data_IF_360972494795
#
_entry.id   IF_360972494795
#
_cell.length_a   1.000
_cell.length_b   1.000
_cell.length_c   1.000
_cell.angle_alpha   90.00
_cell.angle_beta   90.00
_cell.angle_gamma   90.00
#
_symmetry.space_group_name_H-M   'P 1'
#
loop_
_entity.id
_entity.type
_entity.pdbx_description
1 polymer ?
#
# COMPACT_ATOMS: atom_id res chain seq x y z
N UNK A 1 -25.63 -11.72 -13.81
CA UNK A 1 -24.63 -12.79 -13.98
C UNK A 1 -25.65 -13.71 -13.46
N UNK A 2 -25.71 -14.19 -12.20
CA UNK A 2 -26.62 -15.66 -11.35
C UNK A 2 -27.63 -15.27 -12.06
N UNK A 3 -28.60 -14.32 -12.19
CA UNK A 3 -29.74 -14.42 -12.81
C UNK A 3 -29.89 -14.68 -13.98
N UNK A 4 -28.74 -14.35 -14.86
CA UNK A 4 -29.04 -14.79 -16.30
C UNK A 4 -28.19 -15.88 -17.06
N UNK A 5 -27.25 -16.07 -16.22
CA UNK A 5 -26.75 -17.50 -16.27
C UNK A 5 -26.59 -18.28 -15.85
N UNK A 6 -27.38 -18.37 -14.66
CA UNK A 6 -27.03 -19.12 -13.41
C UNK A 6 -25.55 -19.71 -12.77
N UNK A 7 -24.67 -18.94 -13.33
CA UNK A 7 -23.27 -18.91 -12.77
C UNK A 7 -23.02 -18.31 -11.63
N UNK A 8 -22.46 -19.06 -10.66
CA UNK A 8 -21.67 -18.55 -9.31
C UNK A 8 -20.26 -17.55 -9.47
N UNK A 9 -20.73 -16.97 -8.55
CA UNK A 9 -19.15 -16.02 -8.21
C UNK A 9 -18.94 -15.18 -7.01
N UNK A 10 -17.63 -15.03 -6.97
CA UNK A 10 -17.22 -14.24 -6.01
C UNK A 10 -16.64 -12.76 -6.20
N UNK A 11 -17.51 -11.83 -5.14
CA UNK A 11 -17.25 -10.60 -5.11
C UNK A 11 -15.66 -10.60 -4.83
N UNK A 12 -14.54 -10.04 -5.88
CA UNK A 12 -13.77 -9.56 -4.92
C UNK A 12 -13.75 -8.57 -4.24
N UNK A 13 -14.62 -7.47 -4.70
CA UNK A 13 -14.09 -5.94 -4.38
C UNK A 13 -14.77 -5.46 -3.28
N UNK A 14 -15.22 -6.50 -2.27
CA UNK A 14 -15.77 -6.09 -1.06
C UNK A 14 -14.61 -5.44 -0.14
N UNK A 15 -14.27 -4.17 0.10
CA UNK A 15 -13.49 -3.27 0.75
C UNK A 15 -12.93 -3.74 1.99
N UNK A 16 -11.50 -4.26 1.31
CA UNK A 16 -10.40 -4.96 2.52
C UNK A 16 -10.60 -6.41 2.44
N UNK A 17 -12.00 -7.39 2.76
CA UNK A 17 -11.85 -8.35 2.99
C UNK A 17 -10.92 -9.07 2.74
N UNK A 18 -10.23 -9.80 1.67
CA UNK A 18 -9.26 -10.44 1.33
C UNK A 18 -8.18 -9.53 1.30
N UNK A 19 -7.75 -8.72 2.47
CA UNK A 19 -6.50 -8.21 2.66
C UNK A 19 -5.96 -8.98 3.71
N UNK A 20 -4.93 -8.72 3.05
CA UNK A 20 -3.61 -9.39 4.13
C UNK A 20 -3.59 -11.08 4.26
N UNK A 21 -2.74 -11.30 5.11
CA UNK A 21 -2.52 -12.98 5.32
C UNK A 21 -3.71 -13.62 5.45
N UNK A 22 -4.50 -12.91 6.46
CA UNK A 22 -5.92 -13.31 6.54
C UNK A 22 -7.01 -13.43 5.98
N UNK A 23 -6.95 -12.19 5.30
CA UNK A 23 -7.80 -12.04 3.73
C UNK A 23 -7.66 -13.27 2.97
N UNK A 24 -6.53 -13.84 2.37
CA UNK A 24 -6.04 -14.41 1.56
C UNK A 24 -6.48 -16.07 1.63
N UNK A 25 -6.83 -16.31 3.45
CA UNK A 25 -6.88 -17.19 4.14
C UNK A 25 -8.46 -17.57 3.58
N UNK A 26 -9.52 -16.10 4.48
CA UNK A 26 -10.60 -15.91 3.79
C UNK A 26 -10.81 -16.27 1.85
N UNK A 27 -10.25 -15.73 1.42
CA UNK A 27 -10.52 -15.88 -0.01
C UNK A 27 -10.60 -17.41 -0.74
N UNK A 28 -9.67 -18.23 -0.26
CA UNK A 28 -9.55 -19.70 -0.02
C UNK A 28 -10.70 -19.82 0.05
N UNK A 29 -11.34 -19.91 1.60
CA UNK A 29 -12.61 -20.65 2.24
C UNK A 29 -13.40 -20.32 1.37
N UNK A 30 -13.73 -19.47 1.14
CA UNK A 30 -14.87 -18.64 0.19
C UNK A 30 -15.28 -19.36 -1.21
N UNK A 31 -13.60 -19.75 -1.98
CA UNK A 31 -13.50 -20.40 -2.82
C UNK A 31 -14.12 -22.04 -2.49
N UNK A 32 -13.59 -22.70 -1.48
CA UNK A 32 -13.86 -23.84 -0.81
C UNK A 32 -15.15 -24.35 -0.61
N UNK A 33 -15.86 -23.43 -0.01
CA UNK A 33 -17.52 -23.39 0.25
C UNK A 33 -18.36 -23.02 -1.21
N UNK A 34 -18.12 -22.36 -2.09
CA UNK A 34 -18.77 -22.44 -3.22
C UNK A 34 -18.83 -23.90 -3.90
N UNK A 35 -17.64 -24.52 -3.97
CA UNK A 35 -16.89 -25.91 -4.86
C UNK A 35 -17.34 -26.71 -3.73
N UNK A 36 -17.68 -26.71 -2.55
CA UNK A 36 -18.21 -27.47 -1.70
C UNK A 36 -16.60 -28.63 -1.64
N UNK A 37 -15.31 -28.03 -1.23
CA UNK A 37 -14.09 -28.41 -1.38
C UNK A 37 -13.30 -27.93 0.07
N UNK A 38 -14.28 -27.42 1.10
CA UNK A 38 -13.99 -26.55 2.39
C UNK A 38 -13.18 -27.53 3.00
N UNK A 39 -14.19 -28.44 3.07
CA UNK A 39 -12.82 -29.66 4.10
C UNK A 39 -11.70 -29.83 3.79
N UNK A 40 -11.84 -30.54 2.61
CA UNK A 40 -10.26 -30.53 1.87
C UNK A 40 -9.33 -29.05 1.72
N UNK A 41 -9.65 -28.06 1.59
CA UNK A 41 -8.88 -27.05 1.47
C UNK A 41 -8.30 -26.62 2.65
N UNK A 42 -8.85 -26.39 3.76
CA UNK A 42 -9.11 -25.94 5.05
C UNK A 42 -7.46 -26.38 5.71
N UNK A 43 -7.05 -28.03 5.63
CA UNK A 43 -5.73 -28.18 6.00
C UNK A 43 -4.48 -27.58 5.05
N UNK A 44 -4.67 -27.16 3.97
CA UNK A 44 -3.61 -26.66 3.06
C UNK A 44 -3.34 -25.16 3.51
N UNK A 45 -5.08 -24.51 3.63
CA UNK A 45 -5.03 -23.24 3.76
C UNK A 45 -3.91 -22.66 4.92
N UNK A 46 -4.43 -23.62 6.11
CA UNK A 46 -4.01 -23.89 7.50
C UNK A 46 -2.20 -23.66 7.14
N UNK A 47 -1.72 -24.75 6.61
CA UNK A 47 -0.26 -25.53 6.54
C UNK A 47 0.33 -23.66 5.48
N UNK A 48 -0.21 -23.45 3.96
CA UNK A 48 0.36 -22.26 3.68
C UNK A 48 -0.14 -20.79 4.36
N UNK A 49 -1.02 -20.75 5.65
CA UNK A 49 -0.56 -19.60 6.48
C UNK A 49 0.30 -19.64 7.41
N UNK A 50 0.79 -20.87 7.76
CA UNK A 50 1.41 -21.33 9.07
C UNK A 50 3.04 -20.96 8.65
N UNK A 51 3.40 -21.44 7.01
CA UNK A 51 4.72 -21.32 6.34
C UNK A 51 5.24 -20.25 5.67
N UNK A 52 3.66 -19.00 5.58
CA UNK A 52 3.67 -17.62 5.23
C UNK A 52 4.28 -16.90 6.57
N UNK A 53 3.28 -17.40 7.65
CA UNK A 53 4.22 -16.34 8.49
C UNK A 53 5.78 -16.96 9.14
N UNK A 54 6.12 -17.99 9.48
CA UNK A 54 7.17 -18.46 9.51
C UNK A 54 8.48 -17.90 8.60
N UNK A 55 7.78 -18.10 7.14
CA UNK A 55 8.66 -17.15 5.65
C UNK A 55 9.10 -15.68 6.59
N UNK A 56 8.51 -15.10 6.92
CA UNK A 56 8.72 -13.69 6.96
C UNK A 56 8.59 -12.87 8.50
N UNK A 57 8.37 -14.40 9.37
CA UNK A 57 8.72 -13.83 11.47
C UNK A 57 10.43 -12.21 11.49
N UNK A 58 11.22 -13.02 10.57
CA UNK A 58 12.23 -12.36 11.22
C UNK A 58 12.01 -10.69 9.97
N UNK A 59 11.75 -10.77 8.68
CA UNK A 59 11.10 -9.69 8.15
C UNK A 59 10.26 -8.83 9.38
N UNK A 60 9.18 -9.30 9.58
CA UNK A 60 8.50 -9.06 9.96
C UNK A 60 8.46 -8.19 11.66
N UNK A 61 9.50 -8.57 12.22
CA UNK A 61 10.20 -8.32 13.51
C UNK A 61 10.89 -6.56 13.26
N UNK A 62 11.67 -6.68 12.23
CA UNK A 62 12.27 -5.90 11.37
C UNK A 62 11.50 -4.64 11.01
N UNK A 63 10.64 -4.92 10.71
CA UNK A 63 9.32 -4.16 10.21
C UNK A 63 8.51 -3.35 11.56
N UNK A 64 8.45 -3.91 12.68
CA UNK A 64 7.47 -3.42 14.15
C UNK A 64 8.42 -2.64 14.64
N UNK A 65 9.84 -2.70 14.30
CA UNK A 65 10.48 -1.55 14.88
C UNK A 65 10.63 0.31 13.93
N UNK A 66 10.41 -0.71 12.94
CA UNK A 66 10.00 1.02 11.97
C UNK A 66 8.93 1.87 12.99
N UNK A 67 8.90 3.12 12.95
CA UNK A 67 7.34 4.33 13.10
C UNK A 67 7.59 4.68 11.36
N UNK A 68 5.79 4.42 11.21
CA UNK A 68 5.77 5.24 9.94
C UNK A 68 4.69 5.95 10.17
N UNK A 69 4.69 7.57 9.14
CA UNK A 69 2.79 7.69 8.84
C UNK A 69 2.39 7.09 7.76
N UNK A 70 1.10 7.12 7.77
CA UNK A 70 0.15 6.98 6.21
C UNK A 70 -0.24 8.05 5.70
N UNK A 71 -0.05 8.11 4.64
CA UNK A 71 -0.63 9.13 3.70
C UNK A 71 -1.47 8.72 2.35
N UNK A 72 -3.01 9.20 2.96
CA UNK A 72 -3.50 8.60 1.84
C UNK A 72 -4.41 10.07 0.74
N UNK A 73 -4.56 10.31 -0.47
CA UNK A 73 -5.50 10.97 -0.76
C UNK A 73 -6.73 9.99 -1.06
N UNK A 74 -7.69 10.83 -0.58
CA UNK A 74 -9.22 10.55 -0.54
C UNK A 74 -9.23 9.67 0.84
N UNK A 75 -10.19 9.27 1.49
CA UNK A 75 -10.95 8.80 2.30
C UNK A 75 -10.78 7.03 2.43
N UNK A 76 -11.34 6.74 0.87
CA UNK A 76 -12.00 4.91 0.32
C UNK A 76 -11.08 4.35 0.55
N UNK A 77 -9.61 4.55 0.45
CA UNK A 77 -8.48 3.30 0.62
C UNK A 77 -7.90 3.55 2.31
N UNK A 78 -8.09 4.39 2.83
CA UNK A 78 -7.12 4.55 4.34
C UNK A 78 -7.66 3.09 5.47
N UNK A 79 -9.23 2.44 5.52
CA UNK A 79 -9.15 1.47 6.44
C UNK A 79 -8.40 0.22 5.74
N UNK A 80 -8.34 0.09 4.49
CA UNK A 80 -7.92 -1.11 3.27
C UNK A 80 -6.49 -0.87 3.78
N UNK A 81 -5.65 -0.11 3.43
CA UNK A 81 -4.16 0.81 3.87
C UNK A 81 -3.97 0.20 5.24
N UNK A 82 -4.33 0.92 6.31
CA UNK A 82 -3.98 0.23 7.67
C UNK A 82 -4.73 -0.75 7.90
N UNK A 83 -5.50 -1.89 7.49
CA UNK A 83 -5.40 -3.05 7.92
C UNK A 83 -4.00 -4.13 6.41
N UNK A 84 -3.87 -3.15 5.62
CA UNK A 84 -2.77 -4.08 4.80
C UNK A 84 -1.39 -3.87 5.32
N UNK A 85 -0.99 -2.73 5.94
CA UNK A 85 0.28 -2.55 6.54
C UNK A 85 0.19 -3.15 8.37
N UNK A 86 -0.54 -2.68 8.99
CA UNK A 86 -0.86 -4.27 10.04
C UNK A 86 -0.47 -5.40 9.69
N UNK A 87 -1.50 -5.61 8.50
CA UNK A 87 -1.22 -7.73 8.16
C UNK A 87 0.55 -7.58 7.60
N UNK A 88 1.21 -7.03 7.41
CA UNK A 88 2.47 -6.75 7.30
C UNK A 88 3.51 -6.40 8.22
N UNK A 89 3.15 -6.14 9.69
CA UNK A 89 3.95 -5.77 10.33
C UNK A 89 4.03 -4.52 10.31
N UNK A 90 3.37 -3.56 9.76
CA UNK A 90 4.27 -2.46 10.12
C UNK A 90 3.16 -1.82 10.71
N UNK A 91 3.85 -0.98 12.19
CA UNK A 91 3.29 0.07 12.71
C UNK A 91 2.77 1.43 12.03
N UNK A 92 1.45 2.29 12.06
CA UNK A 92 1.56 3.28 11.75
C UNK A 92 1.02 4.25 12.83
N UNK A 93 2.16 5.01 12.84
CA UNK A 93 1.54 5.76 14.10
C UNK A 93 1.07 7.18 14.07
N UNK A 94 1.14 7.78 12.63
CA UNK A 94 0.21 8.81 11.99
C UNK A 94 -0.54 8.74 10.68
N UNK A 95 -1.51 9.01 10.71
CA UNK A 95 -2.45 8.73 9.90
C UNK A 95 -2.97 10.58 9.10
N UNK A 96 -2.05 10.20 7.60
CA UNK A 96 -2.56 11.59 7.35
C UNK A 96 -3.62 11.95 6.14
N UNK A 97 -4.75 12.56 5.86
CA UNK A 97 -5.97 12.26 5.00
C UNK A 97 -5.62 13.68 4.35
N UNK A 98 -5.52 13.25 3.04
CA UNK A 98 -5.55 14.80 1.98
C UNK A 98 -7.43 14.38 1.21
N UNK A 99 -7.61 15.63 1.40
CA UNK A 99 -9.40 15.10 0.89
C UNK A 99 -9.49 16.75 0.28
N UNK A 100 -9.08 17.15 -1.08
CA UNK A 100 -9.27 18.36 -1.23
C UNK A 100 -10.78 18.51 -2.16
N UNK A 101 -11.52 19.53 -2.18
CA UNK A 101 -12.77 20.13 -3.21
C UNK A 101 -12.87 19.30 -4.21
N UNK A 102 -11.85 19.23 -4.65
CA UNK A 102 -11.75 18.38 -6.61
C UNK A 102 -12.59 17.24 -6.50
N UNK A 103 -11.47 16.72 -5.07
CA UNK A 103 -11.61 14.84 -4.86
C UNK A 103 -13.11 14.54 -4.47
N UNK A 104 -13.07 15.88 -3.45
CA UNK A 104 -14.91 15.75 -2.74
C UNK A 104 -16.01 15.73 -3.88
N UNK A 105 -15.60 16.67 -4.76
CA UNK A 105 -16.60 16.83 -6.11
C UNK A 105 -16.50 15.67 -7.18
N UNK A 106 -15.02 15.16 -7.56
CA UNK A 106 -15.27 14.35 -8.23
C UNK A 106 -15.56 12.60 -7.60
N UNK A 107 -15.66 12.54 -6.63
CA UNK A 107 -16.36 11.38 -5.57
C UNK A 107 -17.57 11.51 -5.23
N UNK A 108 -18.47 12.41 -5.46
CA UNK A 108 -19.43 12.73 -5.20
C UNK A 108 -20.15 12.99 -3.60
N UNK A 109 -18.81 13.05 -2.73
CA UNK A 109 -19.08 12.89 -1.29
C UNK A 109 -19.76 13.42 -0.72
N UNK A 110 -20.87 13.39 -0.26
CA UNK A 110 -22.38 13.94 0.43
C UNK A 110 -21.50 14.46 1.90
N UNK A 111 -21.76 15.15 2.89
CA UNK A 111 -21.18 15.35 4.31
C UNK A 111 -21.57 14.35 5.07
N UNK A 112 -22.43 13.36 5.24
CA UNK A 112 -23.69 12.63 5.08
C UNK A 112 -22.26 10.94 5.08
N UNK A 113 -22.00 11.16 3.87
CA UNK A 113 -21.04 10.10 3.44
C UNK A 113 -19.52 10.31 3.83
N UNK A 114 -18.86 10.81 3.75
CA UNK A 114 -17.42 11.83 4.02
C UNK A 114 -18.04 11.41 5.88
N UNK A 115 -18.60 11.43 6.54
CA UNK A 115 -18.79 11.19 8.15
C UNK A 115 -18.65 9.71 7.88
N UNK A 116 -19.41 9.03 7.52
CA UNK A 116 -19.69 7.49 7.54
C UNK A 116 -17.83 6.92 6.83
N UNK A 117 -17.43 7.51 6.32
CA UNK A 117 -16.46 7.27 5.99
C UNK A 117 -15.12 7.29 6.84
N UNK A 118 -15.19 8.77 7.46
CA UNK A 118 -14.27 8.83 8.91
C UNK A 118 -14.83 7.85 9.89
N UNK A 119 -15.48 7.78 10.13
CA UNK A 119 -16.10 6.82 11.09
C UNK A 119 -15.65 5.46 10.88
N UNK A 120 -15.61 4.79 9.85
CA UNK A 120 -14.47 3.65 9.33
C UNK A 120 -13.15 3.57 9.06
N UNK A 121 -12.72 4.80 9.50
CA UNK A 121 -11.41 5.36 9.31
C UNK A 121 -10.82 4.96 10.67
N UNK A 122 -11.81 5.74 11.57
CA UNK A 122 -11.69 5.96 12.95
C UNK A 122 -11.41 4.19 13.77
N UNK A 123 -12.79 3.30 13.23
CA UNK A 123 -12.29 2.25 13.60
C UNK A 123 -11.02 1.41 13.32
N UNK A 124 -10.89 1.68 11.71
CA UNK A 124 -9.39 0.90 11.34
C UNK A 124 -8.61 1.31 11.96
N UNK A 125 -8.23 2.76 11.98
CA UNK A 125 -7.42 2.54 13.22
C UNK A 125 -6.93 2.33 14.21
N UNK A 126 -8.38 2.69 15.06
CA UNK A 126 -8.57 1.73 16.54
C UNK A 126 -7.91 0.08 16.37
N UNK A 127 -8.40 -0.74 15.35
CA UNK A 127 -7.98 -2.08 15.00
C UNK A 127 -6.39 -2.63 14.75
N UNK A 128 -6.14 -1.45 13.93
CA UNK A 128 -4.97 -1.94 12.57
C UNK A 128 -3.93 -1.00 13.47
N UNK A 129 -3.72 0.26 13.86
CA UNK A 129 -2.76 1.33 14.00
C UNK A 129 -2.85 2.28 15.74
N UNK A 130 -3.14 1.15 17.22
CA UNK A 130 -3.37 1.58 18.13
C UNK A 130 -4.23 3.09 18.31
N UNK A 131 -4.97 3.17 17.48
CA UNK A 131 -5.98 4.41 17.72
C UNK A 131 -4.90 5.60 17.61
N UNK A 132 -3.86 5.31 16.79
CA UNK A 132 -2.97 7.01 15.94
C UNK A 132 -4.10 7.96 15.80
N UNK A 133 -3.13 9.00 16.23
CA UNK A 133 -4.61 10.59 15.34
C UNK A 133 -3.85 10.40 14.04
N UNK A 134 -5.55 11.13 13.71
CA UNK A 134 -5.49 11.54 12.08
C UNK A 134 -5.57 12.47 11.81
N UNK A 135 -5.06 13.07 11.02
CA UNK A 135 -5.05 14.43 10.50
C UNK A 135 -5.37 14.70 9.43
N UNK A 136 -6.87 15.40 8.67
CA UNK A 136 -7.42 15.64 7.77
C UNK A 136 -6.89 17.22 7.34
N UNK A 137 -6.48 16.90 6.12
CA UNK A 137 -6.19 18.15 5.43
C UNK A 137 -5.09 18.69 5.55
N UNK A 138 -4.07 18.47 6.76
CA UNK A 138 -2.65 18.70 7.57
C UNK A 138 -2.05 19.64 6.42
N UNK A 139 -1.79 21.02 7.14
CA UNK A 139 -0.78 21.27 6.52
C UNK A 139 0.46 21.36 6.56
N UNK A 140 1.64 21.95 5.47
CA UNK A 140 2.93 22.14 4.92
C UNK A 140 3.70 21.65 6.80
N UNK A 141 3.27 22.86 7.69
CA UNK A 141 4.01 22.74 9.24
C UNK A 141 3.34 21.50 10.08
N UNK A 142 2.02 21.17 9.57
CA UNK A 142 1.86 19.94 10.70
C UNK A 142 2.29 18.93 9.79
N UNK A 143 2.27 18.34 8.66
CA UNK A 143 3.33 18.04 7.64
C UNK A 143 4.82 17.41 8.15
N UNK A 144 5.71 18.41 8.28
CA UNK A 144 6.85 18.36 8.60
C UNK A 144 7.27 18.02 10.41
N UNK A 145 5.71 18.74 11.38
CA UNK A 145 6.07 17.77 12.32
C UNK A 145 5.97 16.69 12.64
N UNK A 146 4.96 15.85 11.41
CA UNK A 146 4.72 14.09 11.70
C UNK A 146 5.89 13.72 10.81
N UNK A 147 6.06 14.26 9.73
CA UNK A 147 7.37 13.46 9.19
C UNK A 147 8.90 13.63 9.99
N UNK A 148 9.26 14.32 10.43
CA UNK A 148 10.00 14.84 11.42
C UNK A 148 10.19 13.62 12.83
N UNK A 149 9.29 13.09 13.19
CA UNK A 149 9.32 11.93 14.56
C UNK A 149 9.36 10.44 13.82
N UNK A 150 9.14 10.35 12.20
CA UNK A 150 8.56 8.94 11.64
C UNK A 150 10.11 8.68 10.88
N UNK A 151 9.90 7.21 10.70
CA UNK A 151 11.38 6.64 9.82
C UNK A 151 10.81 6.84 8.63
N UNK A 152 9.80 6.70 8.02
CA UNK A 152 9.24 6.74 6.83
C UNK A 152 8.03 7.20 6.59
N UNK A 153 7.20 7.88 5.46
CA UNK A 153 6.01 8.17 5.08
C UNK A 153 5.77 6.75 4.02
N UNK A 154 4.30 6.08 4.34
CA UNK A 154 4.16 5.30 3.76
C UNK A 154 2.41 5.52 2.61
N UNK A 155 2.21 4.81 1.53
CA UNK A 155 0.69 5.14 1.29
C UNK A 155 0.37 6.11 0.31
N UNK A 156 1.77 6.89 -0.23
CA UNK A 156 1.89 7.67 -1.30
C UNK A 156 2.65 8.25 -2.25
N UNK A 157 2.46 8.20 -3.68
CA UNK A 157 3.89 8.26 -4.08
C UNK A 157 3.63 9.88 -4.82
N UNK A 158 3.18 10.72 -3.88
CA UNK A 158 2.77 11.98 -4.18
C UNK A 158 4.24 12.84 -3.46
N UNK A 159 5.32 13.32 -4.80
CA UNK A 159 6.71 14.03 -5.11
C UNK A 159 6.58 15.42 -4.12
N UNK A 160 5.27 16.20 -4.07
CA UNK A 160 5.18 17.04 -3.38
C UNK A 160 5.49 17.30 -2.09
N UNK A 161 5.26 15.97 -1.15
CA UNK A 161 6.04 15.65 0.27
C UNK A 161 7.53 15.40 0.14
N UNK A 162 8.10 15.13 -1.10
CA UNK A 162 9.55 14.73 -1.09
C UNK A 162 10.37 16.22 -0.12
N UNK A 163 11.15 16.21 0.45
CA UNK A 163 11.66 17.30 1.50
C UNK A 163 10.94 17.88 2.60
N UNK A 164 9.26 17.09 3.09
CA UNK A 164 9.42 17.35 4.72
C UNK A 164 10.03 16.45 5.47
N UNK A 165 11.17 15.50 5.22
CA UNK A 165 12.04 15.27 6.28
C UNK A 165 11.92 13.87 6.55
N UNK A 166 10.69 13.15 6.45
CA UNK A 166 10.72 11.81 5.85
C UNK A 166 11.17 10.98 4.63
N UNK A 167 11.68 9.65 4.22
CA UNK A 167 11.62 9.14 2.89
C UNK A 167 9.91 8.25 2.36
N UNK A 168 9.89 8.74 1.21
CA UNK A 168 8.60 8.39 1.37
C UNK A 168 8.48 7.19 0.27
N UNK A 169 8.21 6.11 0.93
CA UNK A 169 7.32 4.84 0.36
C UNK A 169 6.14 4.60 -0.73
N UNK A 170 6.17 4.57 -1.86
CA UNK A 170 5.20 4.40 -2.42
C UNK A 170 4.37 3.60 -2.22
N UNK A 171 3.17 3.66 -2.38
CA UNK A 171 2.22 2.73 -1.92
C UNK A 171 2.17 1.60 -2.62
N UNK A 172 2.07 0.59 -1.50
CA UNK A 172 1.89 -1.04 -2.46
C UNK A 172 0.77 -1.07 -3.06
N UNK A 173 0.77 -1.74 -4.21
CA UNK A 173 -0.42 -2.20 -4.78
C UNK A 173 -1.59 -3.02 -3.86
N UNK A 174 -2.61 -2.20 -3.53
CA UNK A 174 -3.68 -3.24 -2.70
C UNK A 174 -4.51 -3.89 -3.75
N UNK A 175 -4.53 -3.95 -5.02
CA UNK A 175 -4.82 -5.23 -5.45
C UNK A 175 -3.74 -6.45 -5.81
N UNK A 176 -4.24 -6.77 -4.59
CA UNK A 176 -3.67 -7.94 -4.13
C UNK A 176 -3.43 -9.01 -4.36
N UNK A 177 -2.41 -9.87 -5.56
CA UNK A 177 -1.92 -10.94 -5.90
C UNK A 177 -2.76 -11.79 -4.52
N UNK A 178 -3.83 -12.39 -4.63
CA UNK A 178 -4.76 -13.75 -3.63
C UNK A 178 -3.90 -14.14 -3.36
N UNK A 179 -2.95 -14.89 -3.27
CA UNK A 179 -1.49 -15.44 -3.00
C UNK A 179 -0.83 -15.20 -1.56
N UNK A 180 -0.66 -17.05 -0.56
CA UNK A 180 0.24 -16.93 0.24
C UNK A 180 1.67 -16.21 -0.39
N UNK A 181 1.89 -16.96 -1.68
CA UNK A 181 3.41 -16.16 -2.19
C UNK A 181 3.71 -14.74 -2.00
N UNK A 182 2.48 -14.21 -2.42
CA UNK A 182 2.48 -12.81 -3.02
C UNK A 182 2.58 -11.96 -1.01
N UNK A 183 1.81 -12.42 -0.98
CA UNK A 183 2.09 -12.18 1.14
C UNK A 183 3.41 -11.81 1.62
N UNK A 184 4.15 -12.99 1.08
CA UNK A 184 5.61 -12.96 1.42
C UNK A 184 6.36 -12.29 0.89
N UNK A 185 6.65 -12.25 -0.51
CA UNK A 185 7.21 -11.13 -1.23
C UNK A 185 6.89 -9.96 -1.02
N UNK A 186 5.87 -9.39 -0.63
CA UNK A 186 5.34 -8.03 -0.31
C UNK A 186 5.75 -7.14 1.41
N UNK A 187 5.77 -8.65 2.06
CA UNK A 187 6.42 -8.17 3.13
C UNK A 187 8.02 -8.07 3.59
N UNK A 188 8.75 -8.80 2.52
CA UNK A 188 10.31 -8.59 1.77
C UNK A 188 10.63 -7.28 1.12
N UNK A 189 9.46 -7.26 0.47
CA UNK A 189 9.99 -5.86 -0.57
C UNK A 189 9.57 -4.33 -0.04
N UNK A 190 8.84 -4.45 1.28
CA UNK A 190 8.41 -3.64 1.98
C UNK A 190 9.79 -3.18 3.39
N UNK A 191 9.90 -4.68 3.73
CA UNK A 191 11.42 -4.39 5.03
C UNK A 191 12.74 -3.89 3.61
N UNK A 192 13.01 -4.62 2.41
CA UNK A 192 13.86 -3.83 1.83
C UNK A 192 14.10 -2.51 1.26
N UNK A 193 12.60 -1.95 1.10
CA UNK A 193 12.06 -0.62 0.76
C UNK A 193 12.27 0.60 1.99
N UNK A 194 12.22 -0.49 3.31
CA UNK A 194 12.34 0.67 4.31
C UNK A 194 13.86 0.39 4.70
N UNK A 195 14.77 -0.07 4.60
CA UNK A 195 15.91 -0.65 4.74
C UNK A 195 16.95 0.34 3.63
N UNK A 196 16.26 0.81 2.73
CA UNK A 196 17.19 1.18 1.57
C UNK A 196 17.53 2.14 2.07
N UNK A 197 18.93 3.00 2.04
CA UNK A 197 19.28 4.69 1.99
C UNK A 197 18.79 5.25 0.74
N UNK A 198 17.99 5.10 -0.81
CA UNK A 198 18.02 5.81 -1.08
C UNK A 198 16.84 5.51 -1.67
N UNK A 199 15.67 6.22 -0.79
CA UNK A 199 14.26 5.47 -0.98
C UNK A 199 13.70 6.67 -1.83
N UNK A 200 14.28 7.96 -2.10
CA UNK A 200 13.42 8.51 -3.12
C UNK A 200 14.76 8.00 -4.62
N UNK A 201 15.24 7.65 -4.73
CA UNK A 201 15.58 7.07 -5.66
C UNK A 201 15.02 5.83 -6.43
N UNK A 202 14.70 5.16 -5.64
CA UNK A 202 13.69 3.83 -5.17
C UNK A 202 12.00 4.48 -6.04
N UNK A 203 11.60 5.55 -5.40
CA UNK A 203 10.58 6.45 -5.71
C UNK A 203 10.36 6.84 -6.98
N UNK A 204 11.43 7.21 -7.70
CA UNK A 204 11.88 7.63 -8.84
C UNK A 204 11.67 6.63 -9.96
N UNK A 205 12.39 5.65 -9.96
CA UNK A 205 12.74 4.09 -10.70
C UNK A 205 11.59 3.62 -10.84
N UNK A 206 10.78 3.34 -9.62
CA UNK A 206 9.30 2.69 -9.18
C UNK A 206 8.46 3.12 -9.95
N UNK A 207 8.47 4.55 -10.85
CA UNK A 207 7.42 4.99 -11.68
C UNK A 207 7.78 5.35 -12.87
N UNK A 208 9.12 4.68 -13.49
CA UNK A 208 9.18 4.48 -14.78
C UNK A 208 9.08 3.24 -15.68
N UNK A 209 7.97 3.28 -16.28
CA UNK A 209 7.01 2.39 -17.22
C UNK A 209 8.40 1.54 -17.76
N UNK A 210 9.82 1.92 -17.93
CA UNK A 210 10.89 1.15 -18.65
C UNK A 210 12.00 1.45 -17.71
N UNK A 211 11.65 0.69 -16.29
CA UNK A 211 12.62 0.50 -15.10
C UNK A 211 13.63 -0.31 -15.71
N UNK A 212 13.79 -1.37 -15.92
CA UNK A 212 14.32 -2.04 -16.37
C UNK A 212 15.12 -2.46 -17.64
N UNK A 213 15.08 -1.12 -18.20
CA UNK A 213 15.46 -1.18 -20.01
C UNK A 213 16.37 0.28 -19.47
N UNK A 214 15.69 0.94 -18.82
CA UNK A 214 16.67 2.63 -18.78
C UNK A 214 17.62 2.60 -16.99
N UNK A 215 17.62 1.66 -16.37
CA UNK A 215 17.84 1.28 -15.10
C UNK A 215 19.71 1.41 -15.24
N UNK A 216 20.04 0.77 -16.16
CA UNK A 216 22.00 0.96 -16.48
C UNK A 216 22.40 2.53 -17.17
N UNK A 217 21.40 3.51 -17.30
CA UNK A 217 21.71 4.71 -17.42
C UNK A 217 21.47 5.57 -15.98
N UNK A 218 21.21 4.80 -14.96
CA UNK A 218 21.05 5.47 -13.37
C UNK A 218 22.60 4.78 -12.84
N UNK A 219 23.54 5.19 -12.48
CA UNK A 219 25.15 4.94 -11.66
C UNK A 219 24.70 4.87 -10.44
N UNK A 220 23.45 5.41 -9.64
CA UNK A 220 23.42 5.90 -8.58
C UNK A 220 24.70 6.66 -7.93
N UNK A 221 25.49 7.85 -8.73
CA UNK A 221 26.05 8.59 -7.85
C UNK A 221 25.37 10.37 -8.11
N UNK A 222 24.73 9.95 -9.07
CA UNK A 222 23.98 11.81 -8.86
C UNK A 222 22.25 11.29 -8.19
N UNK A 223 21.90 12.34 -7.75
CA UNK A 223 20.54 12.35 -7.00
C UNK A 223 20.09 12.91 -8.18
N UNK A 224 19.55 12.26 -9.09
CA UNK A 224 18.41 12.45 -10.53
C UNK A 224 16.68 12.76 -9.91
N UNK A 225 16.43 14.13 -10.37
CA UNK A 225 15.24 14.42 -10.13
C UNK A 225 14.00 14.02 -11.37
N UNK A 226 12.88 13.71 -10.53
CA UNK A 226 12.22 12.97 -11.55
C UNK A 226 12.02 13.35 -13.02
N UNK A 227 12.26 15.02 -13.15
CA UNK A 227 12.15 15.78 -14.38
C UNK A 227 13.47 15.61 -15.17
N UNK A 228 14.48 15.19 -14.61
CA UNK A 228 16.03 14.98 -15.61
C UNK A 228 16.19 13.66 -15.62
N UNK A 229 14.90 12.55 -15.21
CA UNK A 229 15.22 11.29 -15.29
C UNK A 229 14.08 10.81 -17.19
N UNK A 230 13.05 11.88 -16.62
CA UNK A 230 12.13 11.95 -17.56
C UNK A 230 12.90 12.35 -19.07
N UNK A 231 13.08 13.52 -18.77
CA UNK A 231 14.07 14.18 -20.22
C UNK A 231 15.50 12.96 -20.50
N UNK A 232 16.15 12.33 -19.50
CA UNK A 232 17.02 11.74 -20.14
C UNK A 232 16.14 10.34 -21.04
N UNK A 233 15.14 9.81 -20.35
CA UNK A 233 14.08 8.75 -20.74
C UNK A 233 13.87 9.23 -22.28
N UNK A 234 13.63 10.34 -22.48
CA UNK A 234 12.83 10.73 -23.65
C UNK A 234 14.04 11.02 -25.16
N UNK A 235 15.28 11.71 -24.35
CA UNK A 235 15.75 11.83 -25.41
C UNK A 235 16.62 10.18 -26.05
N UNK A 236 16.95 9.74 -25.01
CA UNK A 236 16.97 8.11 -25.68
C UNK A 236 16.51 7.51 -26.63
N UNK A 237 14.79 7.70 -25.65
CA UNK A 237 13.76 7.07 -26.69
C UNK A 237 13.81 7.90 -28.64
N UNK A 238 14.09 9.08 -28.29
CA UNK A 238 13.92 9.91 -29.85
C UNK A 238 15.25 9.07 -30.62
N UNK A 239 16.32 8.98 -30.31
CA UNK A 239 17.12 8.00 -30.80
C UNK A 239 17.42 6.71 -31.17
N UNK A 240 16.49 6.01 -30.19
CA UNK A 240 16.19 5.04 -30.77
C UNK A 240 15.25 4.64 -32.33
N UNK A 241 14.70 5.57 -32.60
CA UNK A 241 13.34 5.79 -33.38
C UNK A 241 13.79 6.19 -34.81
N UNK A 242 15.24 6.70 -34.82
CA UNK A 242 15.90 7.33 -35.80
C UNK A 242 16.54 5.88 -36.66
#
# INVERSE_FOLDING_TARGET
>A
MKERFGTDYLHLGGAGRYTGLEGIALFYRDIGEKLGLLDEMEPLIAAETEKALAQTETARRTLADYRCALVCRGLQTAPLRLKLYASLGLPISHICLILTPEMRREMALTPELEAQLMDRIQDAAGLYAGGSPILLNPGEAELREVFAVVDAVVGTGDVTLEGLGAPLIPAMSETVSLSFESYVRNVFRLCDRLSARTARDELILNRMPFQTRYYPLYDGSESLWAKEMWERMWLYRKEDVQ
#
